data_IF_343230139831
#
_entry.id   IF_343230139831
#
_cell.length_a   1.000
_cell.length_b   1.000
_cell.length_c   1.000
_cell.angle_alpha   90.00
_cell.angle_beta   90.00
_cell.angle_gamma   90.00
#
_symmetry.space_group_name_H-M   'P 1'
#
loop_
_entity.id
_entity.type
_entity.pdbx_description
1 polymer ?
#
# COMPACT_ATOMS: atom_id res chain seq x y z
N UNK A 1 2.67 -0.26 1.03
CA UNK A 1 2.06 0.54 -0.07
C UNK A 1 1.52 1.22 0.58
N UNK A 2 1.09 2.82 0.11
CA UNK A 2 0.26 3.60 0.30
C UNK A 2 -1.16 3.24 0.35
N UNK A 3 -2.45 4.23 1.25
CA UNK A 3 -3.72 3.70 0.99
C UNK A 3 -4.53 4.40 -0.34
N UNK A 4 -5.40 3.69 -1.25
CA UNK A 4 -6.28 3.79 -1.52
C UNK A 4 -5.58 5.24 -2.74
N UNK A 5 -6.46 6.27 -1.79
CA UNK A 5 -6.60 7.14 -2.49
C UNK A 5 -4.73 7.87 -2.86
N UNK A 6 -3.98 8.19 -1.94
CA UNK A 6 -2.89 8.44 -2.28
C UNK A 6 -1.81 7.94 -3.25
N UNK A 7 -2.33 6.20 -3.34
CA UNK A 7 -1.80 5.69 -4.53
C UNK A 7 -2.25 6.19 -5.73
N UNK A 8 -3.90 6.91 -5.87
CA UNK A 8 -4.06 7.27 -7.34
C UNK A 8 -3.42 8.60 -7.75
N UNK A 9 -3.86 9.08 -6.71
CA UNK A 9 -2.79 10.63 -6.75
C UNK A 9 -1.56 10.89 -6.90
N UNK A 10 -0.92 9.65 -6.69
CA UNK A 10 0.83 9.17 -7.14
C UNK A 10 1.37 8.69 -8.53
N UNK A 11 -0.04 7.83 -8.66
CA UNK A 11 0.27 7.72 -9.99
C UNK A 11 -0.49 8.60 -11.04
N UNK A 12 -1.40 9.24 -10.94
CA UNK A 12 -1.66 10.54 -11.74
C UNK A 12 -0.77 11.19 -11.93
N UNK A 13 -0.01 11.71 -10.68
CA UNK A 13 1.50 12.77 -10.91
C UNK A 13 2.16 12.42 -11.71
N UNK A 14 2.85 10.80 -11.69
CA UNK A 14 3.91 10.27 -12.31
C UNK A 14 3.20 9.98 -13.53
N UNK A 15 2.23 9.74 -14.10
CA UNK A 15 1.65 9.78 -15.19
C UNK A 15 1.44 10.64 -16.21
N UNK A 16 1.58 11.92 -15.55
CA UNK A 16 1.43 13.17 -15.90
C UNK A 16 2.92 14.06 -16.09
N UNK A 17 3.77 13.06 -15.82
CA UNK A 17 5.14 13.64 -15.70
C UNK A 17 5.45 14.60 -15.18
N UNK A 18 5.29 14.70 -13.88
CA UNK A 18 5.55 15.28 -12.78
C UNK A 18 6.95 14.92 -12.34
N UNK A 19 8.06 15.70 -11.86
CA UNK A 19 9.15 14.97 -11.45
C UNK A 19 9.12 15.12 -9.61
N UNK A 20 8.61 15.88 -9.66
CA UNK A 20 8.01 15.67 -8.02
C UNK A 20 6.61 15.86 -7.43
N UNK A 21 6.64 15.80 -6.45
CA UNK A 21 4.98 16.02 -5.76
C UNK A 21 5.18 16.11 -4.20
N UNK A 22 3.98 17.18 -3.67
CA UNK A 22 4.07 17.26 -2.00
C UNK A 22 2.34 16.27 -2.06
N UNK A 23 3.03 15.21 -0.78
CA UNK A 23 1.76 14.68 -0.10
C UNK A 23 1.96 14.86 0.85
N UNK A 24 0.54 14.83 1.90
CA UNK A 24 0.40 14.84 3.08
C UNK A 24 -0.29 13.34 3.78
N UNK A 25 0.93 12.59 4.48
CA UNK A 25 0.73 11.50 5.27
C UNK A 25 0.93 11.96 6.70
N UNK A 26 -0.88 11.54 7.48
CA UNK A 26 -0.79 11.21 8.27
C UNK A 26 -0.34 12.50 8.93
N UNK A 27 -0.75 14.07 9.19
CA UNK A 27 -0.78 15.12 9.13
C UNK A 27 0.84 16.04 9.61
N UNK A 28 1.86 14.80 8.37
CA UNK A 28 3.34 15.48 7.89
C UNK A 28 3.25 15.78 6.35
N UNK A 29 4.05 16.50 5.89
CA UNK A 29 4.07 16.67 4.68
C UNK A 29 5.60 16.14 3.75
N UNK A 30 5.35 15.23 2.81
CA UNK A 30 6.26 14.37 2.12
C UNK A 30 6.23 14.92 0.99
N UNK A 31 7.18 14.82 0.58
CA UNK A 31 7.94 15.11 -1.27
C UNK A 31 8.22 13.47 -1.50
N UNK A 32 7.44 13.58 -3.06
CA UNK A 32 7.58 12.01 -3.33
C UNK A 32 8.65 12.82 -4.60
N UNK A 33 9.78 12.34 -4.82
CA UNK A 33 11.14 12.48 -6.26
C UNK A 33 10.83 11.17 -7.04
N UNK A 34 10.30 11.22 -8.08
CA UNK A 34 10.16 10.82 -9.20
C UNK A 34 11.15 10.44 -10.11
N UNK A 35 12.21 11.44 -9.77
CA UNK A 35 13.57 11.11 -10.32
C UNK A 35 14.84 10.03 -10.14
N UNK A 36 14.63 10.65 -8.33
CA UNK A 36 15.44 9.29 -7.68
C UNK A 36 14.75 8.46 -7.52
N UNK A 37 13.05 8.03 -7.47
CA UNK A 37 12.37 6.96 -6.34
C UNK A 37 12.59 6.97 -5.59
N UNK A 38 12.27 8.21 -4.56
CA UNK A 38 12.70 8.36 -3.21
C UNK A 38 11.24 9.67 -2.64
N UNK A 39 10.77 8.96 -1.30
CA UNK A 39 10.30 9.96 -0.52
C UNK A 39 10.94 10.43 0.61
N UNK A 40 10.71 11.61 1.30
CA UNK A 40 11.15 11.55 2.09
C UNK A 40 10.40 13.19 3.05
N UNK A 41 10.44 13.64 3.66
CA UNK A 41 9.89 15.28 4.77
C UNK A 41 10.30 15.74 4.60
N UNK A 42 9.78 16.96 4.18
CA UNK A 42 10.27 18.28 3.73
C UNK A 42 11.22 19.06 4.64
N UNK A 43 10.49 19.01 5.47
CA UNK A 43 11.51 19.61 7.33
C UNK A 43 12.32 18.21 7.77
N UNK A 44 12.78 17.31 7.37
CA UNK A 44 13.58 16.64 7.76
C UNK A 44 14.08 14.98 7.27
N UNK A 45 15.70 15.49 7.06
CA UNK A 45 16.22 14.59 6.26
C UNK A 45 16.74 13.76 6.64
N UNK A 46 16.54 13.02 7.65
CA UNK A 46 16.81 11.61 8.60
C UNK A 46 16.26 10.54 7.80
N UNK A 47 15.34 10.32 7.37
CA UNK A 47 14.61 9.20 6.64
C UNK A 47 13.84 9.51 5.09
N UNK A 48 14.95 8.84 4.17
CA UNK A 48 14.26 8.73 2.94
C UNK A 48 13.71 7.04 2.68
N UNK A 49 13.20 7.16 2.11
CA UNK A 49 12.23 5.33 1.57
C UNK A 49 12.43 5.36 0.54
N UNK A 50 12.71 4.64 -0.33
CA UNK A 50 12.54 4.24 -1.83
C UNK A 50 10.97 4.03 -2.11
N UNK A 51 10.44 4.40 -3.05
CA UNK A 51 9.21 4.27 -3.87
C UNK A 51 9.91 3.29 -5.10
N UNK A 52 8.75 2.63 -5.58
CA UNK A 52 8.17 1.91 -6.75
C UNK A 52 7.39 1.70 -7.08
N UNK A 53 6.89 2.16 -8.48
CA UNK A 53 6.05 1.78 -9.04
C UNK A 53 5.58 0.09 -9.65
N UNK A 54 4.93 -0.34 -8.97
CA UNK A 54 4.92 -2.17 -9.35
C UNK A 54 3.69 -2.51 -9.77
N UNK A 55 3.18 -3.64 -9.91
CA UNK A 55 1.86 -4.46 -10.03
C UNK A 55 1.19 -4.37 -8.76
N UNK A 56 0.08 -4.25 -8.69
CA UNK A 56 -0.81 -4.14 -7.11
C UNK A 56 -0.86 -5.65 -6.67
N UNK A 57 -0.60 -6.76 -7.52
CA UNK A 57 -0.10 -8.20 -6.93
C UNK A 57 0.92 -8.43 -6.45
N UNK A 58 1.74 -7.52 -6.47
CA UNK A 58 3.29 -8.09 -5.73
C UNK A 58 3.24 -8.19 -4.26
N UNK A 59 3.95 -9.06 -4.31
CA UNK A 59 4.23 -9.33 -2.36
C UNK A 59 4.45 -8.03 -2.04
N UNK A 60 3.70 -7.65 -0.77
CA UNK A 60 3.99 -6.71 -0.10
C UNK A 60 3.66 -6.99 1.48
N UNK A 61 4.47 -6.29 2.50
CA UNK A 61 4.40 -6.49 3.83
C UNK A 61 2.79 -6.20 4.99
N UNK A 62 2.45 -5.33 3.97
CA UNK A 62 1.10 -4.76 4.35
C UNK A 62 0.79 -2.95 3.45
N UNK A 63 0.24 -2.60 3.68
CA UNK A 63 -0.88 -1.55 2.84
C UNK A 63 -0.82 -0.58 4.46
N UNK A 64 -0.42 0.81 3.91
CA UNK A 64 -0.20 2.25 5.00
C UNK A 64 0.24 1.84 6.35
N UNK A 65 0.91 1.34 6.69
CA UNK A 65 1.32 0.66 8.48
C UNK A 65 0.58 -0.90 8.64
N UNK A 66 -0.42 -1.02 8.12
CA UNK A 66 -1.36 -2.42 8.59
C UNK A 66 -0.32 -3.81 7.95
N UNK A 67 -0.65 -4.52 9.00
CA UNK A 67 0.25 -5.90 8.42
C UNK A 67 -0.71 -6.74 7.99
N UNK A 68 -0.34 -7.41 6.72
CA UNK A 68 -1.33 -8.39 5.77
C UNK A 68 -1.38 -9.55 7.17
N UNK A 69 -2.40 -9.77 7.69
CA UNK A 69 -2.25 -11.10 8.57
C UNK A 69 -2.25 -12.29 7.65
N UNK A 70 -1.24 -13.32 7.53
CA UNK A 70 -0.56 -14.40 6.56
C UNK A 70 -1.75 -15.49 7.36
N UNK A 71 -2.84 -15.31 8.10
CA UNK A 71 -3.66 -16.21 9.03
C UNK A 71 -4.97 -15.78 9.19
N UNK A 72 -5.64 -17.22 8.51
CA UNK A 72 -6.34 -18.57 8.26
C UNK A 72 -6.94 -19.04 7.39
N UNK A 73 -6.81 -19.81 6.49
CA UNK A 73 -7.79 -20.92 6.08
C UNK A 73 -7.99 -21.89 6.36
N UNK A 74 -8.39 -21.66 7.86
CA UNK A 74 -9.55 -22.71 8.32
C UNK A 74 -10.33 -23.08 7.81
N UNK A 75 -10.42 -24.15 6.72
CA UNK A 75 -11.54 -25.09 6.31
C UNK A 75 -12.78 -24.43 7.10
N UNK A 76 -14.00 -23.76 6.66
CA UNK A 76 -15.06 -23.69 7.35
C UNK A 76 -15.53 -26.00 7.25
N UNK A 77 -15.36 -26.19 7.84
CA UNK A 77 -16.34 -27.74 7.82
C UNK A 77 -17.85 -27.36 7.72
N UNK A 78 -18.82 -27.46 7.12
CA UNK A 78 -19.82 -27.17 6.84
C UNK A 78 -20.45 -28.82 7.01
N UNK A 79 -20.94 -28.55 8.48
CA UNK A 79 -21.58 -30.24 8.91
C UNK A 79 -21.81 -31.12 7.80
N UNK A 80 -21.76 -32.11 7.90
CA UNK A 80 -22.19 -33.32 7.08
C UNK A 80 -23.48 -33.61 8.47
N UNK A 81 -24.76 -32.78 7.71
CA UNK A 81 -25.84 -33.54 8.26
C UNK A 81 -27.10 -34.33 6.72
N UNK A 82 -26.49 -34.85 6.29
CA UNK A 82 -27.22 -35.84 5.15
C UNK A 82 -27.38 -37.29 5.91
N UNK A 83 -28.33 -37.56 6.80
CA UNK A 83 -28.76 -38.49 7.49
C UNK A 83 -30.34 -38.59 6.85
N UNK A 84 -30.97 -39.10 5.97
CA UNK A 84 -32.14 -39.44 5.62
C UNK A 84 -32.67 -40.07 6.96
N UNK A 85 -34.03 -39.61 7.93
CA UNK A 85 -34.69 -40.10 8.85
C UNK A 85 -35.69 -40.19 8.00
N UNK A 86 -36.47 -41.45 8.29
CA UNK A 86 -37.81 -42.40 7.41
C UNK A 86 -37.45 -42.97 6.25
#
# INVERSE_FOLDING_TARGET
MYDQRTNDEIDHLFRRGDRRAEILIVGHLYVIDFENMTQYRLNDTQRRRRIKYDLMSAPKKGVAGLKLDRQRSAPHNSAAIDAPVV
#
